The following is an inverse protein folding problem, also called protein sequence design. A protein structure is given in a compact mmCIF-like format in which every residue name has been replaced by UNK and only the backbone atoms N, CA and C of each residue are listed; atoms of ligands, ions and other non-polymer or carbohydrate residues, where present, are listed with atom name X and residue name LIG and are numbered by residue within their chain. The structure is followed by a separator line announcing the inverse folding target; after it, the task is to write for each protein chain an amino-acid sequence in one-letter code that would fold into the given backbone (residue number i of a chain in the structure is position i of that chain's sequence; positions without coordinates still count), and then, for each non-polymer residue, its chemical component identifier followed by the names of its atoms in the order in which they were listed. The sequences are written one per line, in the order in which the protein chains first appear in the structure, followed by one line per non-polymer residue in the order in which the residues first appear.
data_IF_477633151608
#
_entry.id   IF_477633151608
#
_cell.length_a   1.000
_cell.length_b   1.000
_cell.length_c   1.000
_cell.angle_alpha   90.00
_cell.angle_beta   90.00
_cell.angle_gamma   90.00
#
_symmetry.space_group_name_H-M   'P 1'
#
loop_
_entity.id
_entity.type
_entity.pdbx_description
1 polymer ?
#
# COMPACT_ATOMS: atom_id res chain seq x y z
N UNK A 1 -26.48 3.68 -0.97
CA UNK A 1 -25.49 3.42 -0.79
C UNK A 1 -24.81 2.32 0.56
N UNK A 2 -24.32 1.58 -0.36
CA UNK A 2 -23.50 0.29 0.29
C UNK A 2 -23.36 0.36 1.57
N UNK A 3 -23.52 -0.49 3.11
CA UNK A 3 -22.66 -0.26 4.18
C UNK A 3 -21.24 -0.73 4.11
N UNK A 4 -20.99 -1.71 3.26
CA UNK A 4 -19.83 -2.45 3.56
C UNK A 4 -18.37 -1.67 2.63
N UNK A 5 -17.43 -2.31 2.44
CA UNK A 5 -16.41 -1.77 1.52
C UNK A 5 -16.79 -1.36 0.54
N UNK A 6 -16.56 -0.76 -0.67
CA UNK A 6 -16.55 0.12 -1.89
C UNK A 6 -15.95 -1.34 -2.82
N UNK A 7 -16.66 -1.65 -3.95
CA UNK A 7 -16.01 -2.44 -4.98
C UNK A 7 -14.63 -1.86 -5.51
N UNK A 8 -14.06 -0.45 -5.12
CA UNK A 8 -12.64 0.10 -5.27
C UNK A 8 -11.70 -0.63 -4.37
N UNK A 9 -12.58 -0.59 -2.99
CA UNK A 9 -11.46 -1.22 -2.09
C UNK A 9 -11.11 -2.32 -2.18
N UNK A 10 -11.91 -3.65 -2.26
CA UNK A 10 -11.81 -4.87 -2.25
C UNK A 10 -10.99 -5.25 -3.43
N UNK A 11 -11.28 -4.49 -4.75
CA UNK A 11 -10.16 -4.89 -5.42
C UNK A 11 -8.72 -4.33 -5.67
N UNK A 12 -8.98 -2.95 -4.85
CA UNK A 12 -7.53 -2.46 -4.50
C UNK A 12 -6.81 -3.30 -3.85
N UNK A 13 -7.34 -3.73 -2.85
CA UNK A 13 -6.87 -4.56 -1.38
C UNK A 13 -6.31 -6.03 -1.80
N UNK A 14 -7.16 -6.83 -2.54
CA UNK A 14 -6.58 -7.84 -3.22
C UNK A 14 -5.90 -7.71 -4.35
N UNK A 15 -5.58 -6.59 -5.58
CA UNK A 15 -4.46 -6.59 -6.40
C UNK A 15 -3.24 -6.17 -5.62
N UNK A 16 -3.28 -5.19 -4.53
CA UNK A 16 -2.38 -4.79 -3.78
C UNK A 16 -1.58 -6.26 -2.79
N UNK A 17 -2.17 -7.04 -2.70
CA UNK A 17 -1.78 -7.76 -1.55
C UNK A 17 -0.78 -9.26 -2.45
N UNK A 18 -1.54 -9.10 -3.67
CA UNK A 18 -0.58 -9.63 -4.44
C UNK A 18 0.75 -9.01 -4.85
N UNK A 19 0.79 -7.72 -5.23
CA UNK A 19 1.86 -6.86 -5.88
C UNK A 19 3.18 -6.68 -4.83
N UNK A 20 2.47 -6.63 -3.69
CA UNK A 20 3.08 -6.15 -2.26
C UNK A 20 3.95 -6.98 -1.75
N UNK A 21 3.22 -8.67 -1.93
CA UNK A 21 3.57 -9.66 -1.60
C UNK A 21 4.95 -10.27 -2.54
N UNK A 22 4.83 -9.86 -4.00
CA UNK A 22 6.08 -9.43 -4.71
C UNK A 22 7.11 -8.94 -4.37
N UNK A 23 6.69 -7.44 -4.08
CA UNK A 23 7.78 -6.72 -3.55
C UNK A 23 8.25 -7.13 -1.91
N UNK A 24 7.77 -8.05 -1.31
CA UNK A 24 7.78 -8.50 0.25
C UNK A 24 9.20 -9.83 -0.10
N UNK A 25 9.09 -10.39 -1.12
CA UNK A 25 9.94 -11.43 -1.19
C UNK A 25 11.07 -10.88 -2.13
N UNK A 26 10.69 -9.98 -3.43
CA UNK A 26 11.88 -9.15 -4.07
C UNK A 26 13.02 -8.60 -3.15
N UNK A 27 12.41 -8.27 -2.07
CA UNK A 27 12.90 -7.07 -1.41
C UNK A 27 14.21 -7.62 -0.43
N UNK A 28 13.48 -9.12 -0.27
CA UNK A 28 13.93 -9.79 1.27
C UNK A 28 14.95 -10.99 0.70
N UNK A 29 14.89 -11.18 -0.18
CA UNK A 29 15.91 -12.52 -1.30
C UNK A 29 16.52 -11.70 -2.27
N UNK A 30 16.70 -10.11 -2.33
CA UNK A 30 17.68 -9.92 -3.63
C UNK A 30 19.09 -9.85 -2.67
N UNK A 31 20.20 -9.98 -3.59
CA UNK A 31 21.72 -9.73 -3.11
C UNK A 31 22.09 -9.11 -2.66
N UNK A 32 23.00 -8.39 -1.67
CA UNK A 32 23.89 -7.13 -0.73
C UNK A 32 24.87 -6.79 -1.75
N UNK A 33 25.09 -7.17 -3.11
CA UNK A 33 26.17 -7.46 -4.22
C UNK A 33 25.34 -7.39 -5.98
N UNK A 34 25.62 -5.46 -6.21
CA UNK A 34 25.16 -5.18 -6.68
C UNK A 34 25.37 -5.77 -8.79
N UNK A 35 26.26 -6.63 -8.81
CA UNK A 35 27.03 -7.32 -9.47
C UNK A 35 26.24 -8.34 -9.85
N UNK A 36 25.12 -9.26 -8.94
CA UNK A 36 25.06 -9.73 -9.20
C UNK A 36 22.94 -10.17 -9.51
N UNK A 37 22.49 -10.62 -10.17
CA UNK A 37 21.00 -11.18 -10.77
C UNK A 37 20.55 -11.73 -9.53
N UNK A 38 18.97 -11.11 -9.07
CA UNK A 38 18.25 -11.94 -8.09
C UNK A 38 18.43 -13.33 -8.23
N UNK A 39 18.07 -13.96 -7.57
CA UNK A 39 18.27 -15.32 -7.10
C UNK A 39 17.21 -15.83 -8.17
N UNK A 40 15.86 -15.31 -8.03
CA UNK A 40 14.58 -15.58 -8.96
C UNK A 40 14.53 -14.67 -9.88
N UNK A 41 15.18 -13.77 -10.39
CA UNK A 41 14.79 -13.34 -12.16
C UNK A 41 15.13 -14.09 -13.33
N UNK A 42 14.86 -15.54 -12.77
CA UNK A 42 15.05 -16.49 -14.17
C UNK A 42 13.08 -16.85 -13.99
N UNK A 43 12.54 -16.06 -13.04
CA UNK A 43 10.68 -16.66 -12.92
C UNK A 43 10.09 -14.96 -13.73
N UNK A 44 9.28 -14.81 -14.53
CA UNK A 44 9.13 -13.50 -15.19
C UNK A 44 8.83 -12.43 -14.60
N UNK A 45 7.84 -12.91 -13.42
CA UNK A 45 7.34 -12.02 -12.41
C UNK A 45 8.80 -11.14 -11.72
N UNK A 46 9.85 -11.90 -10.79
CA UNK A 46 11.07 -11.14 -10.47
C UNK A 46 11.75 -10.79 -11.35
N UNK A 47 11.67 -10.92 -12.83
CA UNK A 47 12.14 -10.32 -13.77
C UNK A 47 11.56 -8.63 -14.34
N UNK A 48 10.45 -9.17 -13.93
CA UNK A 48 9.99 -7.32 -14.07
C UNK A 48 10.77 -6.39 -12.99
N UNK A 49 10.82 -6.93 -11.47
CA UNK A 49 11.19 -5.91 -10.60
C UNK A 49 12.70 -6.17 -10.58
N UNK A 50 13.24 -7.48 -11.08
CA UNK A 50 14.56 -6.81 -11.93
C UNK A 50 14.96 -5.52 -12.51
N UNK A 51 14.14 -5.53 -13.50
CA UNK A 51 14.15 -4.35 -14.49
C UNK A 51 13.81 -3.07 -14.23
N UNK A 52 12.39 -2.83 -12.68
CA UNK A 52 12.18 -1.80 -12.36
C UNK A 52 13.62 -1.13 -11.56
N UNK A 53 13.98 -2.28 -10.61
CA UNK A 53 15.56 -2.18 -9.90
C UNK A 53 16.35 -1.20 -10.75
N UNK A 54 16.31 -1.17 -11.88
CA UNK A 54 17.24 0.03 -12.39
C UNK A 54 16.84 1.32 -12.86
N UNK A 55 15.60 1.70 -12.59
CA UNK A 55 14.74 2.62 -12.28
C UNK A 55 14.96 3.04 -10.92
N UNK A 56 14.38 2.38 -9.96
CA UNK A 56 14.53 2.62 -8.54
C UNK A 56 15.46 1.71 -7.85
N UNK A 57 16.69 2.68 -7.61
CA UNK A 57 18.15 1.65 -7.25
C UNK A 57 17.65 1.57 -5.74
N UNK A 58 17.19 1.89 -5.21
CA UNK A 58 16.27 1.69 -3.72
C UNK A 58 16.18 -0.21 -3.85
N UNK A 59 15.98 -0.57 -4.75
CA UNK A 59 15.35 -1.86 -5.19
C UNK A 59 16.73 -2.93 -5.49
N UNK A 60 17.81 -2.42 -6.01
CA UNK A 60 18.87 -3.01 -6.58
C UNK A 60 19.52 -3.60 -5.58
N UNK A 61 20.32 -2.71 -4.86
CA UNK A 61 21.11 -3.38 -3.68
C UNK A 61 20.46 -2.61 -1.92
N UNK A 62 21.00 -3.89 -1.43
CA UNK A 62 20.29 -3.32 0.21
C UNK A 62 21.73 -2.98 0.56
N UNK A 63 21.40 -1.03 0.10
CA UNK A 63 22.37 -0.35 1.23
C UNK A 63 21.70 0.84 1.29
N UNK A 64 20.09 0.74 1.82
CA UNK A 64 19.07 1.51 2.39
C UNK A 64 18.00 0.47 3.52
N UNK A 65 18.58 0.59 4.73
CA UNK A 65 17.38 0.26 5.24
C UNK A 65 16.27 0.18 4.80
N UNK A 66 16.24 2.08 4.76
CA UNK A 66 14.30 1.81 4.60
C UNK A 66 13.70 1.09 3.96
N UNK A 67 13.90 1.11 2.33
CA UNK A 67 13.46 0.08 2.06
C UNK A 67 13.00 -1.54 2.57
N UNK A 68 13.80 -1.97 3.33
CA UNK A 68 13.49 -3.27 3.83
C UNK A 68 12.99 -3.09 4.95
N UNK A 69 12.62 -1.56 5.93
CA UNK A 69 12.31 -2.20 7.06
C UNK A 69 10.56 -1.99 6.49
N UNK A 70 10.15 -1.11 4.78
CA UNK A 70 9.11 -0.85 4.33
C UNK A 70 8.41 -2.35 3.99
N UNK A 71 8.83 -3.14 3.32
CA UNK A 71 8.85 -4.13 3.06
C UNK A 71 8.44 -5.35 3.86
N UNK A 72 8.95 -4.98 5.49
CA UNK A 72 8.07 -5.67 6.39
C UNK A 72 7.22 -5.02 6.62
N UNK A 73 6.86 -3.90 7.06
CA UNK A 73 5.56 -2.99 7.12
C UNK A 73 5.05 -3.56 5.98
N UNK A 74 4.83 -4.01 4.58
CA UNK A 74 4.28 -4.24 3.82
C UNK A 74 3.83 -5.90 4.10
N UNK A 75 4.39 -6.59 4.93
CA UNK A 75 3.85 -7.76 5.37
C UNK A 75 2.52 -7.65 6.67
N UNK A 76 2.27 -6.31 7.36
CA UNK A 76 1.38 -6.46 8.03
C UNK A 76 0.09 -5.42 7.34
N UNK A 77 0.67 -4.53 6.19
CA UNK A 77 -0.42 -4.40 5.47
C UNK A 77 -1.67 -5.59 4.55
N UNK A 78 -0.54 -6.62 4.17
CA UNK A 78 -1.08 -7.31 3.36
C UNK A 78 -2.01 -8.39 4.14
N UNK A 79 -2.02 -8.66 5.53
CA UNK A 79 -2.52 -9.33 6.44
C UNK A 79 -3.56 -8.08 6.60
N UNK A 80 -3.95 -6.99 6.81
CA UNK A 80 -5.00 -6.75 7.39
C UNK A 80 -5.84 -5.80 6.00
N UNK A 81 -5.36 -5.98 4.86
CA UNK A 81 -6.06 -5.56 3.73
C UNK A 81 -7.03 -7.19 3.24
N UNK A 82 -6.22 -8.41 3.64
CA UNK A 82 -7.45 -9.51 3.27
C UNK A 82 -8.17 -9.66 4.35
N UNK A 83 -7.85 -9.80 5.65
CA UNK A 83 -8.59 -9.51 6.84
C UNK A 83 -9.59 -8.50 6.97
N UNK A 84 -9.65 -7.18 6.66
CA UNK A 84 -11.05 -6.01 6.03
C UNK A 84 -11.28 -6.92 4.92
N UNK A 85 -11.45 -7.57 4.06
CA UNK A 85 -12.03 -8.16 2.78
C UNK A 85 -12.52 -8.96 3.12
N UNK A 86 -12.12 -10.04 4.31
CA UNK A 86 -12.96 -10.82 4.79
C UNK A 86 -13.78 -10.60 5.82
N UNK A 87 -13.84 -9.73 6.62
CA UNK A 87 -14.65 -9.12 7.78
C UNK A 87 -16.14 -8.67 6.77
N UNK A 88 -15.64 -7.83 5.39
CA UNK A 88 -16.85 -7.42 4.62
C UNK A 88 -17.21 -8.70 3.94
N UNK A 89 -17.08 -9.70 3.78
CA UNK A 89 -17.49 -10.96 3.79
C UNK A 89 -18.49 -11.73 4.78
N UNK A 90 -17.83 -11.62 5.57
CA UNK A 90 -18.82 -11.74 6.68
C UNK A 90 -19.58 -10.80 7.72
N UNK A 91 -19.98 -10.10 6.39
CA UNK A 91 -21.07 -8.88 7.32
C UNK A 91 -20.71 -7.82 8.09
N UNK A 92 -19.22 -7.95 8.67
CA UNK A 92 -18.73 -7.11 9.89
C UNK A 92 -18.48 -6.04 9.27
N UNK A 93 -19.47 -5.26 8.68
CA UNK A 93 -19.18 -3.76 8.28
C UNK A 93 -18.51 -2.93 8.41
N UNK A 94 -18.85 -2.38 9.47
CA UNK A 94 -18.17 -1.38 10.70
C UNK A 94 -16.77 -1.39 10.72
N UNK A 95 -16.39 -2.92 11.20
CA UNK A 95 -15.24 -3.39 11.61
C UNK A 95 -14.12 -3.47 10.08
N UNK A 96 -14.49 -3.63 9.16
CA UNK A 96 -13.84 -3.85 8.16
C UNK A 96 -13.62 -2.45 7.33
N UNK A 97 -14.77 -1.83 7.33
CA UNK A 97 -14.43 0.28 6.93
C UNK A 97 -13.28 0.87 7.64
N UNK A 98 -13.41 0.32 9.01
CA UNK A 98 -12.51 0.70 10.41
C UNK A 98 -11.25 0.20 10.15
N UNK A 99 -11.02 -1.36 9.55
CA UNK A 99 -9.54 -1.73 9.69
C UNK A 99 -9.04 -1.06 7.84
N UNK A 100 -9.95 -0.91 7.09
CA UNK A 100 -9.93 -0.36 5.55
C UNK A 100 -9.02 1.12 5.78
N UNK A 101 -9.52 2.04 6.94
CA UNK A 101 -9.39 3.55 6.81
C UNK A 101 -7.84 3.21 7.52
N UNK A 102 -7.59 2.52 8.48
CA UNK A 102 -6.11 2.12 8.95
C UNK A 102 -4.90 1.54 8.18
N UNK A 103 -5.79 0.39 7.44
CA UNK A 103 -4.66 0.38 6.16
C UNK A 103 -4.56 1.53 5.15
N UNK A 104 -5.08 1.92 4.61
CA UNK A 104 -5.02 3.06 3.52
C UNK A 104 -4.60 3.63 4.40
N UNK A 105 -4.22 4.57 5.32
CA UNK A 105 -3.79 5.65 6.14
C UNK A 105 -1.88 4.96 6.15
N UNK A 106 -1.70 3.76 6.57
CA UNK A 106 -0.15 3.02 6.61
C UNK A 106 0.05 3.08 5.18
N UNK A 107 -0.59 2.96 4.14
CA UNK A 107 -0.44 2.69 2.56
C UNK A 107 -0.05 4.43 2.40
N UNK A 108 -1.09 5.57 2.20
CA UNK A 108 -0.55 6.96 2.36
C UNK A 108 0.80 7.04 2.82
N UNK A 109 0.70 6.92 4.01
CA UNK A 109 2.02 7.83 5.15
C UNK A 109 3.32 6.91 4.85
N UNK A 110 3.43 6.03 4.39
CA UNK A 110 4.77 4.89 3.92
C UNK A 110 5.25 5.76 2.76
N UNK A 111 4.25 5.92 1.48
CA UNK A 111 4.11 6.38 -0.13
C UNK A 111 4.32 7.91 -0.21
N UNK A 112 3.86 8.48 1.20
CA UNK A 112 4.70 10.06 1.25
C UNK A 112 5.86 10.15 1.65
N UNK A 113 6.06 9.41 3.05
CA UNK A 113 7.41 8.92 3.28
C UNK A 113 8.47 8.95 2.59
N UNK A 114 8.12 7.81 1.30
CA UNK A 114 9.24 7.36 0.27
C UNK A 114 9.29 8.59 -0.68
N UNK A 115 8.67 9.73 -0.96
CA UNK A 115 8.75 10.65 -1.55
C UNK A 115 9.45 11.96 -1.20
N UNK A 116 9.09 11.56 0.10
CA UNK A 116 10.01 12.76 1.03
C UNK A 116 11.61 12.45 0.92
N UNK A 117 11.85 10.99 1.27
CA UNK A 117 13.70 10.59 1.19
C UNK A 117 14.17 10.69 0.28
N UNK A 118 12.88 10.40 -1.17
CA UNK A 118 13.99 10.44 -2.30
C UNK A 118 14.24 12.00 -2.68
N UNK A 119 13.39 13.05 -1.87
CA UNK A 119 13.76 14.46 -2.19
C UNK A 119 14.74 14.80 -0.77
N UNK A 120 14.65 14.39 0.32
CA UNK A 120 15.56 14.66 1.17
C UNK A 120 17.14 14.13 1.11
N UNK A 121 17.08 13.22 0.11
CA UNK A 121 18.06 12.28 0.05
C UNK A 121 18.77 12.78 -1.55
N UNK A 122 18.22 13.73 -1.90
CA UNK A 122 18.83 14.60 -3.18
C UNK A 122 18.79 13.21 -4.89
N UNK A 123 17.45 12.76 -4.99
CA UNK A 123 17.48 12.01 -5.51
C UNK A 123 18.83 10.75 -6.04
N UNK A 124 18.91 10.56 -4.42
CA UNK A 124 20.28 9.42 -4.74
C UNK A 124 19.78 8.03 -5.44
N UNK A 125 19.05 7.36 -5.71
CA UNK A 125 18.18 6.55 -6.11
C UNK A 125 17.70 6.42 -7.57
N UNK A 126 17.26 7.49 -8.06
CA UNK A 126 16.20 7.67 -9.20
C UNK A 126 16.98 8.90 -9.98
N UNK A 127 17.72 9.85 -9.83
CA UNK A 127 18.27 11.13 -10.45
C UNK A 127 18.59 10.51 -11.78
N UNK A 128 19.74 9.32 -11.47
CA UNK A 128 20.40 8.86 -13.06
C UNK A 128 19.18 8.77 -14.66
N UNK A 129 17.66 8.49 -14.17
CA UNK A 129 17.00 8.58 -14.94
C UNK A 129 16.69 9.67 -15.83
N UNK A 130 16.19 9.33 -17.28
CA UNK A 130 15.66 10.22 -17.61
C UNK A 130 14.42 11.30 -17.44
N UNK A 131 14.00 12.49 -17.79
CA UNK A 131 12.95 12.77 -16.98
C UNK A 131 11.36 11.91 -17.43
N UNK A 132 12.07 11.40 -18.52
CA UNK A 132 10.71 10.56 -19.15
C UNK A 132 10.10 9.36 -17.92
N UNK A 133 11.77 8.57 -18.29
CA UNK A 133 11.99 7.67 -16.93
C UNK A 133 11.57 7.88 -16.09
N UNK A 134 11.93 8.78 -15.15
CA UNK A 134 11.51 8.96 -14.01
C UNK A 134 10.20 9.40 -14.04
N UNK A 135 9.36 9.77 -14.38
CA UNK A 135 8.16 10.28 -14.44
C UNK A 135 7.26 8.87 -15.01
N UNK A 136 7.48 8.00 -15.95
CA UNK A 136 6.97 6.55 -15.93
C UNK A 136 7.00 5.54 -14.88
N UNK A 137 7.84 5.30 -14.33
CA UNK A 137 8.26 4.13 -13.52
C UNK A 137 8.44 4.68 -11.94
N UNK A 138 8.65 5.74 -11.98
CA UNK A 138 8.50 6.50 -9.94
C UNK A 138 7.66 7.16 -10.46
N UNK A 139 6.92 8.16 -10.83
CA UNK A 139 5.98 9.48 -10.47
C UNK A 139 4.74 8.87 -10.48
N UNK A 140 4.31 7.58 -11.86
CA UNK A 140 3.21 7.23 -12.18
C UNK A 140 2.65 6.24 -11.33
N UNK A 141 3.68 5.24 -10.97
CA UNK A 141 3.07 4.52 -10.05
C UNK A 141 2.95 5.14 -8.32
N UNK A 142 3.78 5.77 -7.75
CA UNK A 142 3.81 6.36 -7.06
C UNK A 142 2.26 7.02 -6.61
N UNK A 143 2.16 7.66 -7.71
CA UNK A 143 0.57 8.00 -8.07
C UNK A 143 -0.48 7.65 -7.60
N UNK A 144 -0.34 6.10 -7.86
CA UNK A 144 -1.53 5.15 -7.60
C UNK A 144 -2.16 4.85 -6.15
N UNK A 145 -0.59 4.78 -5.27
CA UNK A 145 -0.51 4.56 -4.17
C UNK A 145 -0.57 5.91 -3.70
N UNK A 146 -1.28 6.55 -3.94
CA UNK A 146 -1.58 8.31 -3.16
C UNK A 146 -2.60 8.20 -3.06
N UNK A 147 -3.32 8.37 -4.78
CA UNK A 147 -4.63 8.93 -4.87
C UNK A 147 -6.04 7.56 -4.38
N UNK A 148 -5.85 6.74 -4.56
CA UNK A 148 -6.38 5.64 -4.36
C UNK A 148 -6.80 4.89 -3.05
N UNK A 149 -5.62 4.90 -2.55
CA UNK A 149 -5.45 4.78 -0.27
C UNK A 149 -6.19 6.30 -0.07
N UNK A 150 -6.24 7.34 -0.22
CA UNK A 150 -6.72 8.51 -0.65
C UNK A 150 -8.50 8.62 -0.23
N UNK A 151 -8.63 7.52 -1.39
CA UNK A 151 -9.90 7.96 -1.78
C UNK A 151 -10.64 7.27 -0.88
N UNK A 152 -10.05 5.61 -0.56
CA UNK A 152 -10.19 4.79 0.53
C UNK A 152 -10.77 5.70 1.95
N UNK A 153 -9.27 6.35 2.41
CA UNK A 153 -9.66 6.70 3.18
C UNK A 153 -11.13 7.98 3.15
N UNK A 154 -11.20 8.72 2.49
CA UNK A 154 -12.24 9.16 2.54
C UNK A 154 -13.75 8.35 2.52
N UNK A 155 -13.77 7.66 2.27
CA UNK A 155 -14.85 6.64 1.84
C UNK A 155 -15.22 6.13 2.96
N UNK A 156 -14.07 5.19 3.43
CA UNK A 156 -14.14 4.48 5.03
C UNK A 156 -14.24 5.40 6.65
N UNK A 157 -13.95 6.89 6.12
CA UNK A 157 -13.97 7.73 7.47
C UNK A 157 -15.80 8.06 7.38
N UNK A 158 -16.06 8.56 6.43
CA UNK A 158 -17.57 8.62 6.20
C UNK A 158 -18.75 7.49 6.70
N UNK A 159 -18.25 6.37 6.11
CA UNK A 159 -18.82 4.99 6.96
C UNK A 159 -18.51 4.35 8.07
N UNK A 160 -17.70 4.97 9.12
CA UNK A 160 -17.18 4.82 10.23
C UNK A 160 -17.88 5.68 11.06
N UNK A 161 -17.39 7.28 10.78
CA UNK A 161 -18.17 8.44 11.58
C UNK A 161 -19.92 8.32 11.06
N UNK A 162 -20.20 7.97 10.16
CA UNK A 162 -21.69 7.53 10.04
C UNK A 162 -22.39 6.37 10.70
N UNK A 163 -21.63 5.74 10.90
CA UNK A 163 -22.25 4.53 11.51
C UNK A 163 -22.34 4.81 12.68
N UNK A 164 -20.81 5.56 13.60
CA UNK A 164 -21.18 6.23 14.76
C UNK A 164 -22.39 6.95 14.96
N UNK A 165 -22.74 7.81 14.43
CA UNK A 165 -23.71 8.72 14.78
C UNK A 165 -25.05 8.09 14.84
N UNK A 166 -25.35 7.23 14.11
CA UNK A 166 -26.75 6.59 14.37
C UNK A 166 -26.72 5.56 15.17
N UNK A 167 -25.79 5.09 15.76
CA UNK A 167 -25.70 4.15 16.48
C UNK A 167 -26.38 5.15 17.93
N UNK A 168 -25.40 6.19 18.23
CA UNK A 168 -25.34 7.60 19.38
C UNK A 168 -27.18 7.52 19.22
N UNK A 169 -27.97 8.22 17.78
CA UNK A 169 -29.15 7.88 17.14
C UNK A 169 -29.93 7.54 18.48
N UNK A 170 -29.74 6.01 17.72
CA UNK A 170 -30.59 4.61 18.78
C UNK A 170 -31.15 4.71 20.37
N UNK A 171 -29.28 5.27 20.70
CA UNK A 171 -29.59 5.28 22.10
C UNK A 171 -29.92 5.81 22.61
N UNK A 172 -29.86 7.07 22.05
CA UNK A 172 -31.16 8.38 22.76
C UNK A 172 -32.36 8.31 22.92
N UNK A 173 -33.13 7.64 21.55
CA UNK A 173 -34.03 7.35 21.45
C UNK A 173 -34.62 6.12 22.55
N UNK A 174 -33.68 5.18 22.67
CA UNK A 174 -34.42 4.03 23.89
C UNK A 174 -34.15 4.63 25.30
N UNK A 175 -33.12 5.41 25.40
CA UNK A 175 -33.52 6.40 26.65
C UNK A 175 -34.76 7.22 26.77
N UNK A 176 -35.24 7.75 26.04
CA UNK A 176 -36.49 8.42 26.14
C UNK A 176 -37.56 7.82 25.69
N UNK A 177 -37.70 6.34 25.90
CA UNK A 177 -38.79 5.30 25.79
C UNK A 177 -38.82 4.97 27.45
#
# INVERSE_FOLDING_TARGET
MSKGLSGLTITWFLLTSIIVSIDLVYVLTRPNDASKRHPLSSNYVFAQWEYYSTFDKRYAVNDDAFVVVQSLCNAVEIVFQLFAVLLHAAGKYTTANTLALVVSVMTLYKTVMYGMMEHFEGGKYTNHNSTADLIQMVVIPSSFWILIPGVIVLQSWRRVTGAASAAKSVSKLQKSK
#
